data_IF_588345185352
#
_entry.id   IF_588345185352
#
_cell.length_a   1.000
_cell.length_b   1.000
_cell.length_c   1.000
_cell.angle_alpha   90.00
_cell.angle_beta   90.00
_cell.angle_gamma   90.00
#
_symmetry.space_group_name_H-M   'P 1'
#
loop_
_entity.id
_entity.type
_entity.pdbx_description
1 polymer ?
#
# COMPACT_ATOMS: atom_id res chain seq x y z
N UNK A 1 13.41 -9.67 4.94
CA UNK A 1 12.67 -10.63 5.47
C UNK A 1 13.58 -11.31 6.62
N UNK A 2 15.05 -11.41 6.34
CA UNK A 2 15.77 -11.70 7.37
C UNK A 2 15.95 -11.29 8.35
N UNK A 3 16.27 -10.19 8.70
CA UNK A 3 15.67 -9.13 9.75
C UNK A 3 14.74 -9.66 11.02
N UNK A 4 13.50 -9.53 10.06
CA UNK A 4 12.02 -10.06 10.46
C UNK A 4 12.72 -11.29 11.27
N UNK A 5 12.60 -12.65 10.45
CA UNK A 5 13.24 -13.72 11.08
C UNK A 5 13.95 -14.09 12.15
N UNK A 6 14.91 -12.94 12.03
CA UNK A 6 16.30 -12.79 13.03
C UNK A 6 15.52 -12.32 14.82
N UNK A 7 14.31 -11.29 14.39
CA UNK A 7 13.94 -10.91 15.39
C UNK A 7 12.44 -12.00 16.24
N UNK A 8 12.26 -12.73 15.11
CA UNK A 8 11.45 -13.66 15.80
C UNK A 8 12.38 -14.64 16.25
N UNK A 9 13.46 -15.22 15.84
CA UNK A 9 13.94 -16.47 16.32
C UNK A 9 14.56 -15.95 17.95
N UNK A 10 15.22 -14.61 18.05
CA UNK A 10 15.37 -14.28 19.44
C UNK A 10 14.95 -14.00 20.47
N UNK A 11 13.25 -13.75 19.82
CA UNK A 11 12.02 -13.94 21.04
C UNK A 11 11.34 -15.03 21.24
N UNK A 12 11.67 -16.08 20.22
CA UNK A 12 11.58 -17.12 21.13
C UNK A 12 12.59 -17.96 21.55
N UNK A 13 13.87 -17.49 21.79
CA UNK A 13 15.07 -18.10 22.66
C UNK A 13 14.57 -16.86 23.98
N UNK A 14 14.23 -16.00 24.00
CA UNK A 14 14.37 -15.07 25.07
C UNK A 14 12.94 -15.61 26.18
N UNK A 15 12.34 -16.45 25.16
CA UNK A 15 10.38 -16.96 26.13
C UNK A 15 11.04 -18.22 26.19
N UNK A 16 11.48 -18.98 26.20
CA UNK A 16 12.12 -20.57 26.01
C UNK A 16 13.30 -20.21 27.33
N UNK A 17 13.74 -19.50 27.71
CA UNK A 17 14.97 -19.63 28.65
C UNK A 17 13.98 -18.75 30.11
N UNK A 18 12.99 -17.60 29.85
CA UNK A 18 12.17 -17.35 30.78
C UNK A 18 10.56 -18.26 31.30
N UNK A 19 10.52 -19.50 30.25
CA UNK A 19 9.34 -20.61 30.34
C UNK A 19 10.07 -21.97 30.20
N UNK A 20 10.49 -22.22 31.28
CA UNK A 20 11.02 -23.63 31.56
C UNK A 20 10.19 -24.85 30.75
N UNK A 21 9.26 -24.71 30.83
CA UNK A 21 8.61 -25.32 30.22
C UNK A 21 7.72 -25.87 28.90
N UNK A 22 8.18 -25.23 27.87
CA UNK A 22 7.60 -25.65 26.47
C UNK A 22 9.15 -26.05 25.56
N UNK A 23 9.21 -27.29 25.15
CA UNK A 23 10.36 -27.85 24.64
C UNK A 23 10.31 -27.34 22.46
N UNK A 24 9.36 -26.72 22.49
CA UNK A 24 8.97 -26.50 20.86
C UNK A 24 7.67 -25.32 21.06
N UNK A 25 8.28 -24.24 20.17
CA UNK A 25 7.62 -23.03 19.84
C UNK A 25 7.24 -23.14 18.54
N UNK A 26 5.86 -23.37 18.01
CA UNK A 26 5.40 -23.11 16.86
C UNK A 26 4.94 -21.83 16.75
N UNK A 27 5.61 -21.02 15.82
CA UNK A 27 5.32 -19.84 15.36
C UNK A 27 3.92 -19.56 13.71
N UNK A 28 2.99 -19.27 14.08
CA UNK A 28 1.97 -19.51 12.77
C UNK A 28 1.52 -18.34 12.33
N UNK A 29 0.57 -17.85 11.36
CA UNK A 29 -0.01 -16.35 11.02
C UNK A 29 -0.75 -15.83 12.03
N UNK A 30 -1.19 -16.72 13.03
CA UNK A 30 -2.18 -16.03 14.37
C UNK A 30 -1.34 -15.96 15.60
N UNK A 31 -0.15 -16.18 15.31
CA UNK A 31 0.75 -16.24 16.32
C UNK A 31 2.04 -14.93 16.36
N UNK A 32 2.06 -13.81 14.82
CA UNK A 32 3.07 -13.90 14.55
C UNK A 32 3.31 -12.43 15.23
N UNK A 33 2.31 -11.57 15.61
CA UNK A 33 2.25 -10.63 16.03
C UNK A 33 2.68 -10.43 18.06
N UNK A 34 2.74 -12.11 18.32
CA UNK A 34 3.05 -11.87 19.79
C UNK A 34 5.22 -11.39 19.25
N UNK A 35 5.65 -11.86 17.82
CA UNK A 35 6.98 -11.93 17.50
C UNK A 35 7.02 -10.30 17.00
N UNK A 36 6.31 -9.98 16.04
CA UNK A 36 6.56 -9.07 15.30
C UNK A 36 5.72 -8.01 15.82
N UNK A 37 4.92 -7.91 16.65
CA UNK A 37 4.51 -6.51 16.53
C UNK A 37 3.44 -6.72 15.83
N UNK A 38 2.80 -5.46 15.31
CA UNK A 38 1.78 -4.16 14.99
C UNK A 38 2.16 -4.65 13.42
N UNK A 39 1.24 -5.05 12.53
CA UNK A 39 1.42 -5.42 11.06
C UNK A 39 1.94 -4.02 10.61
N UNK A 40 3.00 -3.95 10.02
CA UNK A 40 3.71 -3.05 9.33
C UNK A 40 3.25 -2.60 7.86
N UNK A 41 2.49 -3.49 7.70
CA UNK A 41 2.14 -3.50 5.68
C UNK A 41 0.68 -4.16 5.97
N UNK A 42 -0.48 -3.41 5.19
CA UNK A 42 -1.34 -3.99 4.72
C UNK A 42 -1.27 -4.03 2.86
N UNK A 43 -1.70 -5.94 3.29
CA UNK A 43 -1.60 -6.36 1.69
C UNK A 43 -3.31 -6.60 1.29
N UNK A 44 -3.00 -5.63 -0.07
CA UNK A 44 -4.62 -6.60 -0.69
C UNK A 44 -5.76 -5.36 -0.22
N UNK A 45 -5.79 -4.35 0.21
CA UNK A 45 -6.98 -3.37 0.69
C UNK A 45 -6.98 -2.43 -0.93
N UNK A 46 -7.33 -2.60 -2.14
CA UNK A 46 -7.82 -2.40 -3.33
C UNK A 46 -9.36 -2.02 -2.19
N UNK A 47 -9.95 -0.64 -1.89
CA UNK A 47 -10.88 -0.27 -1.35
C UNK A 47 -11.92 -1.13 -2.16
N UNK A 48 -12.70 -1.84 -1.08
CA UNK A 48 -13.70 -3.21 -1.03
C UNK A 48 -15.04 -3.19 -2.23
N UNK A 49 -14.89 -1.89 -2.03
CA UNK A 49 -16.51 -1.19 -3.23
C UNK A 49 -15.85 -0.59 -4.16
N UNK A 50 -16.01 -0.07 -5.23
CA UNK A 50 -16.04 0.47 -6.31
C UNK A 50 -16.36 1.92 -6.24
N UNK A 51 -15.68 3.03 -6.04
CA UNK A 51 -16.12 4.44 -5.99
C UNK A 51 -15.93 5.04 -7.00
N UNK A 52 -16.69 5.92 -7.40
CA UNK A 52 -16.74 6.92 -8.59
C UNK A 52 -15.60 8.19 -8.30
N UNK A 53 -14.80 8.11 -9.47
CA UNK A 53 -13.70 9.29 -9.23
C UNK A 53 -12.07 8.54 -8.82
N UNK A 54 -12.43 7.11 -8.08
CA UNK A 54 -11.13 6.66 -7.80
C UNK A 54 -10.74 5.61 -8.91
N UNK A 55 -9.88 5.38 -9.23
CA UNK A 55 -9.28 4.27 -9.91
C UNK A 55 -7.76 3.59 -9.67
N UNK A 56 -7.38 2.57 -9.88
CA UNK A 56 -6.35 1.63 -9.46
C UNK A 56 -5.30 1.81 -10.33
N UNK A 57 -4.19 2.16 -10.67
CA UNK A 57 -2.98 2.75 -11.80
C UNK A 57 -1.88 1.41 -11.09
N UNK A 58 -1.15 0.85 -11.58
CA UNK A 58 -0.09 0.22 -11.80
C UNK A 58 1.35 1.64 -11.60
N UNK A 59 2.45 1.35 -10.48
CA UNK A 59 3.42 2.32 -10.75
C UNK A 59 4.20 1.08 -10.94
N UNK A 60 5.58 1.66 -11.66
CA UNK A 60 6.92 0.51 -11.52
C UNK A 60 8.19 1.60 -10.76
N UNK A 61 8.38 0.98 -9.57
CA UNK A 61 8.99 1.54 -8.85
C UNK A 61 10.70 0.28 -8.90
N UNK A 62 11.94 1.04 -8.51
CA UNK A 62 13.38 0.06 -8.50
C UNK A 62 12.92 -1.07 -7.66
N UNK A 63 12.11 -1.11 -6.90
CA UNK A 63 11.78 -2.59 -5.95
C UNK A 63 10.39 -3.30 -6.43
N UNK A 64 10.31 -2.94 -7.64
CA UNK A 64 9.23 -3.48 -7.80
C UNK A 64 7.83 -2.79 -8.28
N UNK A 65 6.83 -3.60 -8.93
CA UNK A 65 5.48 -2.98 -9.36
C UNK A 65 4.45 -2.39 -7.76
N UNK A 66 4.25 -1.22 -7.99
CA UNK A 66 3.59 -0.85 -7.19
C UNK A 66 1.94 -0.56 -7.42
N UNK A 67 0.79 -0.78 -6.86
CA UNK A 67 -0.64 -0.41 -6.87
C UNK A 67 -0.95 1.18 -6.10
N UNK A 68 -1.39 1.99 -6.91
CA UNK A 68 -1.59 3.66 -7.09
C UNK A 68 -3.17 3.66 -7.09
N UNK A 69 -3.22 4.11 -6.31
CA UNK A 69 -4.92 5.01 -5.95
C UNK A 69 -4.80 6.13 -6.71
N UNK A 70 -5.39 6.25 -8.02
CA UNK A 70 -5.83 7.83 -8.34
C UNK A 70 -7.00 8.14 -8.03
N UNK A 71 -6.87 9.34 -7.80
CA UNK A 71 -8.34 10.00 -7.40
C UNK A 71 -9.00 11.24 -8.21
N UNK A 72 -10.10 11.55 -8.46
CA UNK A 72 -10.39 12.88 -9.08
C UNK A 72 -11.88 13.58 -8.84
N UNK A 73 -12.26 14.38 -8.74
CA UNK A 73 -13.41 15.07 -8.42
C UNK A 73 -13.63 16.05 -8.79
N UNK A 74 -14.98 16.11 -9.25
CA UNK A 74 -15.47 17.51 -10.16
C UNK A 74 -16.24 18.43 -9.08
N UNK A 75 -15.79 19.25 -8.92
CA UNK A 75 -16.61 20.83 -8.29
C UNK A 75 -17.43 21.40 -9.01
N UNK A 76 -18.29 22.33 -8.85
CA UNK A 76 -18.60 23.19 -9.74
C UNK A 76 -18.08 24.36 -10.21
N UNK A 77 -17.52 25.06 -10.84
CA UNK A 77 -16.46 26.11 -10.87
C UNK A 77 -16.38 26.29 -12.16
N UNK A 78 -15.11 27.32 -12.36
CA UNK A 78 -14.84 27.82 -13.96
C UNK A 78 -13.82 26.97 -14.96
N UNK A 79 -13.99 25.42 -14.60
CA UNK A 79 -13.04 24.74 -14.96
C UNK A 79 -11.82 24.69 -15.48
N UNK A 80 -11.03 25.14 -13.96
CA UNK A 80 -9.91 24.58 -13.63
C UNK A 80 -9.41 23.32 -13.19
N UNK A 81 -8.43 22.82 -13.65
CA UNK A 81 -7.92 21.59 -13.49
C UNK A 81 -6.93 21.52 -12.58
N UNK A 82 -6.64 21.05 -11.82
CA UNK A 82 -5.75 20.88 -10.44
C UNK A 82 -5.23 19.64 -10.43
N UNK A 83 -3.85 19.38 -10.49
CA UNK A 83 -3.26 18.30 -10.19
C UNK A 83 -2.44 18.27 -8.59
N UNK A 84 -2.44 17.35 -7.65
CA UNK A 84 -1.66 16.94 -6.71
C UNK A 84 -1.13 15.46 -6.45
N UNK A 85 -0.03 15.29 -5.57
CA UNK A 85 0.33 14.18 -5.31
C UNK A 85 1.90 13.89 -6.14
N UNK A 86 2.70 15.17 -5.92
CA UNK A 86 4.40 15.61 -6.55
C UNK A 86 4.41 14.98 -7.69
N UNK A 87 2.78 14.89 -8.37
CA UNK A 87 3.60 14.29 -10.22
C UNK A 87 4.43 15.16 -11.16
N UNK A 88 5.43 14.17 -11.60
CA UNK A 88 6.41 14.84 -12.54
C UNK A 88 6.49 15.30 -13.65
N UNK A 89 6.09 16.21 -14.53
CA UNK A 89 6.13 16.81 -15.42
C UNK A 89 5.20 16.34 -16.40
N UNK A 90 5.63 14.84 -17.35
CA UNK A 90 4.88 13.69 -18.12
C UNK A 90 3.85 13.36 -17.77
N UNK A 91 3.55 13.26 -16.13
CA UNK A 91 2.11 12.59 -16.16
C UNK A 91 1.07 14.11 -15.48
N UNK A 92 1.85 15.07 -15.55
CA UNK A 92 1.33 16.20 -15.69
C UNK A 92 0.45 16.24 -17.00
N UNK A 93 1.43 16.45 -17.91
CA UNK A 93 1.07 16.25 -19.60
C UNK A 93 -0.37 15.38 -19.60
N UNK A 94 0.20 13.87 -19.35
CA UNK A 94 0.01 12.92 -19.42
C UNK A 94 -2.57 13.53 -19.14
N UNK A 95 -2.42 13.92 -17.75
CA UNK A 95 -3.31 14.47 -17.40
C UNK A 95 -4.14 15.19 -18.35
N UNK A 96 -3.38 15.95 -19.05
CA UNK A 96 -3.96 17.10 -19.70
C UNK A 96 -4.34 16.52 -21.14
N UNK A 97 -3.46 15.61 -21.94
CA UNK A 97 -3.77 14.71 -22.65
C UNK A 97 -5.32 13.97 -22.37
N UNK A 98 -5.55 13.51 -21.67
CA UNK A 98 -6.95 12.71 -20.88
C UNK A 98 -8.02 13.74 -20.75
N UNK A 99 -7.83 14.67 -19.94
CA UNK A 99 -9.03 15.60 -20.37
C UNK A 99 -9.51 16.08 -21.52
N UNK A 100 -8.54 16.49 -22.35
CA UNK A 100 -8.95 16.96 -23.90
C UNK A 100 -9.20 15.37 -24.62
N UNK A 101 -9.30 14.65 -24.38
CA UNK A 101 -9.85 13.59 -25.08
C UNK A 101 -11.64 12.93 -24.52
N UNK A 102 -11.62 13.10 -23.32
CA UNK A 102 -12.63 13.53 -22.50
C UNK A 102 -13.81 14.04 -22.99
N UNK A 103 -13.25 15.80 -22.50
CA UNK A 103 -13.93 16.98 -23.38
C UNK A 103 -14.39 16.79 -25.12
N UNK A 104 -13.70 16.19 -25.94
CA UNK A 104 -14.06 16.19 -27.39
C UNK A 104 -15.01 14.78 -27.60
N UNK A 105 -14.96 13.67 -26.13
CA UNK A 105 -15.97 12.89 -26.25
C UNK A 105 -17.24 13.13 -25.61
N UNK A 106 -17.57 13.84 -24.88
CA UNK A 106 -18.20 14.21 -23.84
C UNK A 106 -19.53 15.48 -24.82
#
# INVERSE_FOLDING_TARGET
LERDISKICRKVVKTLLLRKSQGKVAVSARNLDKFLGVRRYNFGVAERENQIGQVTGLAWTEVGGELLTIESVVLPGKGKTTTTGKLGEVMQESVQAALSVVRKRA
#
